data_IF_846581505594
#
_entry.id   IF_846581505594
#
_cell.length_a   1.000
_cell.length_b   1.000
_cell.length_c   1.000
_cell.angle_alpha   90.00
_cell.angle_beta   90.00
_cell.angle_gamma   90.00
#
_symmetry.space_group_name_H-M   'P 1'
#
loop_
_entity.id
_entity.type
_entity.pdbx_description
1 polymer ?
#
# COMPACT_ATOMS: atom_id res chain seq x y z
N UNK A 1 -12.82 12.26 -15.87
CA UNK A 1 -11.73 12.99 -15.53
C UNK A 1 -12.13 14.07 -14.35
N UNK A 2 -10.74 14.48 -13.61
CA UNK A 2 -11.40 15.04 -12.02
C UNK A 2 -10.84 16.69 -13.12
N UNK A 3 -11.90 17.83 -12.47
CA UNK A 3 -12.09 18.87 -12.84
C UNK A 3 -12.35 20.35 -11.44
N UNK A 4 -11.61 21.11 -11.68
CA UNK A 4 -11.53 22.16 -10.74
C UNK A 4 -11.61 21.44 -9.40
N UNK A 5 -10.40 20.68 -9.10
CA UNK A 5 -10.06 19.96 -7.62
C UNK A 5 -8.62 19.88 -7.23
N UNK A 6 -8.48 20.65 -6.18
CA UNK A 6 -7.03 20.37 -5.44
C UNK A 6 -6.78 19.10 -4.53
N UNK A 7 -5.88 18.20 -4.29
CA UNK A 7 -5.82 16.83 -4.24
C UNK A 7 -4.45 17.04 -3.61
N UNK A 8 -4.53 16.64 -2.19
CA UNK A 8 -3.14 16.51 -1.60
C UNK A 8 -3.17 14.83 -1.38
N UNK A 9 -1.96 14.44 -1.30
CA UNK A 9 -1.20 12.62 -1.45
C UNK A 9 -0.30 13.18 -0.56
N UNK A 10 -0.44 12.38 0.47
CA UNK A 10 1.27 11.76 1.42
C UNK A 10 1.62 10.34 1.02
N UNK A 11 2.83 10.34 1.40
CA UNK A 11 3.02 8.87 1.74
C UNK A 11 4.59 8.98 2.62
N UNK A 12 4.45 7.96 3.60
CA UNK A 12 5.37 7.95 4.37
C UNK A 12 6.90 6.92 4.33
N UNK A 13 8.31 7.29 4.83
CA UNK A 13 9.21 5.87 4.17
C UNK A 13 8.92 4.63 5.35
N UNK A 14 9.41 3.79 4.98
CA UNK A 14 9.58 2.97 5.39
C UNK A 14 10.09 2.47 7.04
N UNK A 15 10.69 3.77 7.64
CA UNK A 15 11.12 4.01 8.85
C UNK A 15 10.65 4.54 9.80
N UNK A 16 9.02 5.02 9.30
CA UNK A 16 8.06 6.05 9.75
C UNK A 16 7.02 4.94 10.22
N UNK A 17 7.38 5.44 11.85
CA UNK A 17 6.41 4.50 13.50
C UNK A 17 5.56 3.41 12.61
N UNK A 18 4.32 3.89 12.43
CA UNK A 18 3.64 3.39 11.77
C UNK A 18 3.50 2.39 10.33
N UNK A 19 5.02 2.89 9.58
CA UNK A 19 4.61 1.84 8.44
C UNK A 19 5.79 1.07 8.91
N UNK A 20 6.66 1.34 10.42
CA UNK A 20 7.38 -0.09 11.57
C UNK A 20 6.75 -0.95 11.89
N UNK A 21 5.46 -0.63 12.20
CA UNK A 21 4.38 -1.16 13.15
C UNK A 21 3.80 -2.11 12.00
N UNK A 22 3.37 -1.84 10.83
CA UNK A 22 2.63 -2.75 9.36
C UNK A 22 3.95 -3.95 9.23
N UNK A 23 5.09 -3.16 8.94
CA UNK A 23 5.86 -4.48 8.64
C UNK A 23 6.54 -5.40 9.24
N UNK A 24 6.44 -5.19 10.92
CA UNK A 24 6.40 -6.49 11.68
C UNK A 24 5.47 -7.11 12.00
N UNK A 25 4.02 -6.75 11.48
CA UNK A 25 3.00 -7.31 11.53
C UNK A 25 3.08 -8.14 10.28
N UNK A 26 2.94 -7.62 9.14
CA UNK A 26 3.34 -8.56 7.95
C UNK A 26 4.25 -9.45 7.86
N UNK A 27 5.90 -9.20 8.60
CA UNK A 27 6.41 -10.16 9.04
C UNK A 27 6.28 -11.10 9.94
N UNK A 28 5.24 -11.11 10.84
CA UNK A 28 5.13 -12.00 11.37
C UNK A 28 4.19 -13.06 10.66
N UNK A 29 2.55 -12.42 10.33
CA UNK A 29 2.42 -13.14 9.30
C UNK A 29 2.74 -13.80 8.11
N UNK A 30 3.61 -13.13 7.28
CA UNK A 30 4.50 -14.39 6.65
C UNK A 30 5.22 -15.21 7.47
N UNK A 31 5.59 -15.24 8.66
CA UNK A 31 6.12 -16.25 8.88
C UNK A 31 5.12 -17.56 9.33
N UNK A 32 4.31 -16.98 9.67
CA UNK A 32 2.89 -18.30 9.79
C UNK A 32 2.44 -18.93 8.39
N UNK A 33 1.92 -17.61 7.47
CA UNK A 33 1.57 -18.36 6.08
C UNK A 33 2.41 -19.43 5.44
N UNK A 34 4.05 -18.98 5.44
CA UNK A 34 4.78 -19.52 4.73
C UNK A 34 5.28 -20.89 6.17
N UNK A 35 5.47 -21.12 7.03
CA UNK A 35 5.15 -22.32 7.12
C UNK A 35 4.22 -23.16 7.54
N UNK A 36 2.93 -22.43 7.73
CA UNK A 36 1.66 -23.01 7.33
C UNK A 36 0.68 -22.37 6.08
N UNK A 37 0.22 -22.52 5.04
CA UNK A 37 -0.44 -22.18 4.39
C UNK A 37 -2.17 -21.75 5.03
N UNK A 38 -2.50 -22.54 6.07
CA UNK A 38 -3.47 -22.51 6.81
C UNK A 38 -3.47 -21.55 7.55
N UNK A 39 -2.85 -21.18 7.77
CA UNK A 39 -2.77 -19.88 9.46
C UNK A 39 -3.66 -18.91 8.93
N UNK A 40 -4.62 -18.74 9.85
CA UNK A 40 -5.14 -17.38 10.24
C UNK A 40 -4.76 -16.31 10.71
N UNK A 41 -4.60 -15.22 10.84
CA UNK A 41 -3.68 -14.18 11.65
C UNK A 41 -4.62 -12.99 11.24
N UNK A 42 -4.54 -12.26 12.18
CA UNK A 42 -4.93 -10.71 12.71
C UNK A 42 -4.10 -10.20 13.29
N UNK A 43 -2.81 -9.80 12.79
CA UNK A 43 -1.64 -9.06 13.93
C UNK A 43 -1.41 -7.55 13.74
N UNK A 44 -1.55 -7.68 14.93
CA UNK A 44 -1.60 -5.90 15.22
C UNK A 44 -0.02 -5.31 16.14
N UNK A 45 0.37 -4.27 15.79
CA UNK A 45 1.97 -3.97 16.48
C UNK A 45 1.88 -2.74 17.30
N UNK A 46 2.15 -2.17 18.38
CA UNK A 46 2.12 -0.82 18.61
C UNK A 46 3.97 -0.40 18.79
N UNK A 47 4.19 0.34 18.53
CA UNK A 47 5.99 0.93 18.55
C UNK A 47 6.02 2.05 18.60
N UNK A 48 7.06 2.31 20.17
CA UNK A 48 7.10 3.63 21.04
C UNK A 48 8.47 3.01 21.57
N UNK A 49 9.56 3.92 21.25
CA UNK A 49 11.07 3.77 21.79
C UNK A 49 11.39 2.97 20.96
N UNK A 50 11.90 1.87 22.10
CA UNK A 50 12.46 0.74 21.73
C UNK A 50 11.75 -0.61 22.49
N UNK A 51 10.39 -0.37 22.32
CA UNK A 51 8.89 -1.47 22.97
C UNK A 51 8.02 -1.26 21.80
N UNK A 52 8.18 -2.62 21.26
CA UNK A 52 7.23 -3.01 20.40
C UNK A 52 5.82 -4.15 21.17
N UNK A 53 4.42 -3.83 20.95
CA UNK A 53 3.71 -4.54 22.17
C UNK A 53 2.79 -5.13 20.82
N UNK A 54 2.80 -6.52 20.81
CA UNK A 54 1.91 -7.57 19.94
C UNK A 54 0.65 -7.23 20.10
N UNK A 55 -0.29 -7.53 19.85
CA UNK A 55 -2.30 -7.99 19.76
C UNK A 55 -2.58 -9.01 18.76
N UNK A 56 -3.52 -8.94 18.98
CA UNK A 56 -4.19 -9.45 18.03
C UNK A 56 -4.42 -11.59 18.08
N UNK A 57 -5.16 -12.30 16.97
CA UNK A 57 -5.14 -13.81 17.41
C UNK A 57 -4.56 -14.26 16.10
N UNK A 58 -4.12 -15.49 16.48
CA UNK A 58 -3.45 -16.57 15.24
C UNK A 58 -4.03 -17.90 15.58
N UNK A 59 -4.69 -18.64 14.17
CA UNK A 59 -4.97 -19.78 14.33
C UNK A 59 -3.84 -20.42 13.36
N UNK A 60 -3.00 -21.42 14.18
CA UNK A 60 -2.00 -21.84 13.12
C UNK A 60 -0.90 -23.02 13.77
N UNK A 61 -1.04 -24.32 13.04
CA UNK A 61 -0.12 -25.40 13.33
C UNK A 61 1.50 -25.39 13.10
N UNK A 62 1.78 -23.82 13.14
CA UNK A 62 3.17 -23.45 12.40
C UNK A 62 3.60 -23.14 14.27
N UNK A 63 4.99 -23.49 14.55
CA UNK A 63 5.92 -22.57 15.49
C UNK A 63 7.17 -21.72 15.15
N UNK A 64 6.66 -20.83 15.12
CA UNK A 64 7.83 -19.69 14.68
C UNK A 64 8.40 -18.64 15.93
N UNK A 65 9.23 -18.04 15.40
CA UNK A 65 10.19 -17.19 16.30
C UNK A 65 10.06 -15.78 16.55
N UNK A 66 8.75 -15.78 17.30
CA UNK A 66 8.39 -14.03 16.81
C UNK A 66 9.80 -12.83 16.88
N UNK A 67 10.32 -13.21 18.17
CA UNK A 67 11.15 -12.69 18.81
C UNK A 67 12.31 -12.05 17.27
N UNK A 68 12.69 -13.75 16.80
CA UNK A 68 13.48 -13.27 15.92
C UNK A 68 13.12 -12.54 14.60
N UNK A 69 11.92 -12.65 13.96
CA UNK A 69 11.02 -12.10 13.32
C UNK A 69 11.18 -10.52 13.76
N UNK A 70 10.91 -9.73 14.63
CA UNK A 70 10.15 -8.44 14.97
C UNK A 70 12.16 -7.68 15.08
N UNK A 71 12.55 -8.12 15.92
CA UNK A 71 13.98 -8.25 16.00
C UNK A 71 14.85 -7.97 14.00
N UNK A 72 14.34 -8.65 13.61
CA UNK A 72 15.25 -8.20 11.96
C UNK A 72 14.61 -7.37 11.20
N UNK A 73 13.45 -6.78 11.86
CA UNK A 73 12.72 -5.76 10.80
C UNK A 73 13.11 -4.58 11.21
N UNK A 74 13.49 -4.61 12.55
CA UNK A 74 14.69 -3.66 12.80
C UNK A 74 16.16 -3.08 12.43
N UNK A 75 16.81 -4.42 12.43
CA UNK A 75 17.73 -4.41 11.62
C UNK A 75 18.02 -4.02 10.01
N UNK A 76 16.80 -4.61 9.16
CA UNK A 76 16.74 -3.97 7.59
C UNK A 76 15.98 -2.21 7.79
N UNK A 77 15.76 -2.39 8.65
CA UNK A 77 15.38 -0.61 8.36
C UNK A 77 16.33 0.45 8.76
N UNK A 78 17.58 0.01 9.32
CA UNK A 78 18.68 0.35 9.62
C UNK A 78 18.37 2.05 10.25
N UNK A 79 17.66 1.85 11.63
CA UNK A 79 17.91 3.15 12.34
C UNK A 79 19.43 3.66 12.35
N UNK A 80 19.65 5.28 12.94
CA UNK A 80 21.36 5.56 12.70
C UNK A 80 21.00 4.51 14.40
N UNK A 81 22.62 4.55 14.45
CA UNK A 81 23.11 3.62 16.16
C UNK A 81 22.71 4.56 17.59
N UNK A 82 22.75 6.06 16.84
CA UNK A 82 22.64 7.05 18.30
C UNK A 82 21.22 6.65 18.48
N UNK A 83 20.18 5.93 17.73
CA UNK A 83 18.78 6.08 18.34
C UNK A 83 18.86 4.59 19.11
N UNK A 84 19.49 3.93 19.35
CA UNK A 84 19.83 2.56 20.10
C UNK A 84 18.16 1.82 19.91
N UNK A 85 17.87 1.03 18.46
CA UNK A 85 16.93 1.00 17.92
C UNK A 85 17.12 -0.60 16.94
N UNK A 86 18.49 -1.04 16.92
CA UNK A 86 18.78 -2.81 16.15
C UNK A 86 17.91 -3.43 17.34
N UNK A 87 17.76 -4.61 16.73
CA UNK A 87 17.15 -5.36 16.70
C UNK A 87 17.75 -6.12 17.74
N UNK A 88 18.65 -6.10 18.66
CA UNK A 88 19.25 -6.31 19.77
C UNK A 88 18.52 -5.59 21.55
N UNK A 89 18.35 -4.36 21.09
CA UNK A 89 17.79 -3.35 21.81
C UNK A 89 16.31 -3.66 22.23
N UNK A 90 15.69 -4.13 21.09
CA UNK A 90 14.10 -4.02 21.36
C UNK A 90 13.71 -5.18 22.66
N UNK A 91 12.54 -4.19 23.11
CA UNK A 91 11.82 -4.80 24.16
C UNK A 91 10.79 -5.32 23.71
N UNK A 92 9.89 -6.77 23.44
CA UNK A 92 8.99 -7.50 22.99
C UNK A 92 7.55 -7.96 23.92
N UNK A 93 6.57 -7.51 23.91
CA UNK A 93 5.77 -7.43 24.60
C UNK A 93 4.87 -8.43 24.06
N UNK A 94 4.40 -9.56 24.25
CA UNK A 94 3.76 -10.50 23.15
C UNK A 94 2.74 -10.84 23.58
N UNK A 95 1.09 -10.02 23.01
CA UNK A 95 0.32 -10.80 23.75
C UNK A 95 -0.84 -11.48 22.78
N UNK A 96 -0.28 -11.88 21.72
CA UNK A 96 -0.87 -12.64 20.38
C UNK A 96 -1.98 -13.79 21.42
N UNK A 97 -3.03 -13.66 21.05
CA UNK A 97 -3.77 -15.08 21.61
C UNK A 97 -4.02 -16.34 20.09
N UNK A 98 -5.29 -16.98 20.97
CA UNK A 98 -5.61 -17.69 19.77
C UNK A 98 -6.93 -17.56 19.06
N UNK A 99 -7.53 -17.26 18.12
CA UNK A 99 -8.89 -16.87 17.40
C UNK A 99 -9.45 -17.39 17.84
N UNK A 100 -10.95 -16.53 18.31
CA UNK A 100 -11.82 -17.75 18.89
C UNK A 100 -12.57 -18.56 18.47
N UNK A 101 -12.65 -19.82 18.65
CA UNK A 101 -13.41 -21.22 17.94
C UNK A 101 -15.17 -20.59 17.53
N UNK A 102 -15.70 -19.38 18.05
CA UNK A 102 -16.89 -19.06 17.62
C UNK A 102 -16.85 -18.59 15.78
N UNK A 103 -15.84 -18.01 15.99
CA UNK A 103 -15.45 -16.68 14.45
C UNK A 103 -14.96 -17.71 13.63
N UNK A 104 -14.52 -18.89 14.29
CA UNK A 104 -13.68 -19.83 13.42
C UNK A 104 -14.71 -20.67 12.47
N UNK A 105 -15.69 -20.95 13.37
CA UNK A 105 -16.58 -21.86 12.63
C UNK A 105 -17.48 -21.56 11.87
N UNK A 106 -18.03 -20.04 12.23
CA UNK A 106 -18.55 -19.39 10.94
C UNK A 106 -18.40 -18.98 10.22
N UNK A 107 -16.71 -18.69 9.93
CA UNK A 107 -16.39 -18.44 8.38
C UNK A 107 -15.75 -19.56 7.46
N UNK A 108 -15.09 -20.68 8.31
CA UNK A 108 -15.03 -21.83 7.82
C UNK A 108 -16.19 -22.98 7.32
N UNK A 109 -17.10 -22.27 6.90
CA UNK A 109 -18.09 -23.67 6.33
C UNK A 109 -17.83 -25.30 6.31
N UNK A 110 -17.24 -25.29 5.24
CA UNK A 110 -16.43 -26.13 4.68
C UNK A 110 -15.02 -26.35 4.12
N UNK A 111 -14.01 -27.20 3.50
CA UNK A 111 -13.05 -26.70 3.08
C UNK A 111 -13.60 -26.99 1.21
N UNK A 112 -14.45 -26.40 1.15
CA UNK A 112 -15.34 -26.01 -0.27
C UNK A 112 -15.43 -24.54 -0.34
N UNK A 113 -16.13 -24.03 0.98
CA UNK A 113 -16.97 -22.86 0.82
C UNK A 113 -16.63 -22.04 2.38
N UNK A 114 -15.78 -21.28 1.68
CA UNK A 114 -15.16 -20.07 2.76
C UNK A 114 -16.11 -18.75 3.02
N UNK A 115 -16.62 -18.48 3.92
CA UNK A 115 -17.21 -17.10 4.16
C UNK A 115 -16.31 -15.82 4.50
N UNK A 116 -17.09 -14.75 4.20
CA UNK A 116 -16.14 -13.61 4.10
C UNK A 116 -16.11 -13.53 5.73
N UNK A 117 -14.93 -13.43 6.12
CA UNK A 117 -14.66 -13.34 7.36
C UNK A 117 -14.96 -11.84 8.37
N UNK A 118 -15.31 -11.15 7.66
CA UNK A 118 -16.13 -9.36 8.26
C UNK A 118 -17.18 -9.16 7.28
N UNK A 119 -17.62 -8.15 7.74
CA UNK A 119 -18.60 -7.11 6.89
C UNK A 119 -18.03 -6.27 6.59
N UNK A 120 -18.27 -5.49 5.12
CA UNK A 120 -17.27 -3.70 5.00
C UNK A 120 -18.08 -3.76 3.46
N UNK A 121 -17.45 -2.78 3.31
CA UNK A 121 -16.79 -2.45 1.00
C UNK A 121 -15.26 -2.41 1.32
N UNK A 122 -14.92 -2.78 0.33
CA UNK A 122 -13.28 -2.64 -0.55
C UNK A 122 -13.08 -2.02 -1.36
N UNK A 123 -11.94 -1.13 -1.54
CA UNK A 123 -12.61 0.03 -3.07
C UNK A 123 -11.22 -0.15 -3.81
N UNK A 124 -10.97 -0.43 -5.06
CA UNK A 124 -10.05 -0.56 -6.17
C UNK A 124 -10.40 0.61 -6.35
N UNK A 125 -9.09 1.24 -6.97
CA UNK A 125 -9.27 2.51 -8.20
C UNK A 125 -8.17 2.26 -8.94
N UNK A 126 -7.93 2.76 -10.23
CA UNK A 126 -7.00 3.60 -10.94
C UNK A 126 -7.35 4.36 -12.14
N UNK A 127 -6.06 5.48 -12.82
CA UNK A 127 -6.59 6.25 -13.95
C UNK A 127 -5.08 6.19 -15.00
N UNK A 128 -5.49 6.60 -15.70
CA UNK A 128 -3.81 6.79 -16.88
C UNK A 128 -3.27 7.66 -16.53
N UNK A 129 -3.28 8.53 -15.38
CA UNK A 129 -2.02 9.40 -15.04
C UNK A 129 -1.04 9.16 -15.13
N UNK A 130 -0.60 7.67 -14.69
CA UNK A 130 1.29 7.16 -14.72
C UNK A 130 0.79 5.78 -15.54
N UNK A 131 1.98 5.13 -15.94
CA UNK A 131 2.07 4.19 -16.44
C UNK A 131 1.72 2.98 -15.62
N UNK A 132 1.87 2.82 -14.12
CA UNK A 132 1.69 2.30 -13.22
C UNK A 132 -0.24 2.02 -13.01
N UNK A 133 -0.77 2.74 -13.39
CA UNK A 133 -2.21 3.50 -13.15
C UNK A 133 -2.58 3.90 -11.80
N UNK A 134 -1.82 4.83 -11.42
CA UNK A 134 -1.53 5.22 -9.76
C UNK A 134 -2.37 6.47 -10.22
N UNK A 135 -2.79 7.82 -9.27
CA UNK A 135 -2.90 8.85 -9.22
C UNK A 135 -1.52 9.43 -9.01
N UNK A 136 -1.43 10.47 -9.91
CA UNK A 136 0.14 11.63 -10.01
C UNK A 136 0.26 11.80 -8.52
N UNK A 137 -0.29 12.14 -7.98
CA UNK A 137 -0.08 12.83 -6.11
C UNK A 137 0.84 11.86 -5.47
N UNK A 138 -0.13 11.09 -5.33
CA UNK A 138 0.61 9.78 -4.17
C UNK A 138 1.83 8.83 -5.01
N UNK A 139 1.67 8.95 -6.93
CA UNK A 139 2.69 8.28 -7.09
C UNK A 139 4.17 8.62 -6.73
N UNK A 140 4.10 10.79 -6.95
CA UNK A 140 5.43 11.25 -7.21
C UNK A 140 5.93 11.26 -5.87
N UNK A 141 5.22 11.43 -4.74
CA UNK A 141 5.00 11.43 -3.28
C UNK A 141 5.60 9.87 -2.76
N UNK A 142 5.12 8.45 -2.92
CA UNK A 142 5.71 7.32 -3.28
C UNK A 142 7.01 7.14 -3.49
N UNK A 143 7.76 7.68 -4.55
CA UNK A 143 8.56 7.59 -5.57
C UNK A 143 9.70 8.54 -4.72
N UNK A 144 9.63 9.61 -4.37
CA UNK A 144 10.56 10.38 -3.73
C UNK A 144 11.02 9.71 -2.27
N UNK A 145 9.79 8.89 -0.95
CA UNK A 145 10.09 8.10 -0.37
C UNK A 145 11.26 6.88 -0.73
N UNK A 146 11.20 6.10 -1.76
CA UNK A 146 11.26 5.32 -2.02
C UNK A 146 12.75 5.35 -2.38
N UNK A 147 12.81 6.56 -2.91
CA UNK A 147 14.82 6.76 -3.24
C UNK A 147 15.19 7.41 -1.82
N UNK A 148 14.73 7.84 -0.86
CA UNK A 148 15.44 8.38 0.20
C UNK A 148 15.76 7.03 1.08
N UNK A 149 14.73 5.95 0.70
CA UNK A 149 15.06 4.52 1.75
C UNK A 149 15.84 3.89 0.93
N UNK A 150 15.53 3.73 -0.34
CA UNK A 150 16.36 2.97 -0.75
C UNK A 150 18.06 3.59 -0.69
N UNK A 151 18.61 5.15 -1.43
CA UNK A 151 19.92 5.01 -0.36
C UNK A 151 20.10 5.09 0.70
N UNK A 152 19.43 4.98 1.82
CA UNK A 152 19.63 4.36 3.46
C UNK A 152 20.38 3.41 3.70
N UNK A 153 19.49 2.31 2.41
CA UNK A 153 19.67 0.90 2.46
C UNK A 153 21.10 0.55 1.79
N UNK A 154 21.31 1.12 0.59
CA UNK A 154 22.38 1.00 -0.14
C UNK A 154 24.02 1.90 0.11
N UNK A 155 23.71 2.83 1.02
CA UNK A 155 24.72 3.29 1.13
C UNK A 155 25.07 3.79 2.75
N UNK A 156 25.57 3.28 3.37
CA UNK A 156 26.22 3.47 4.58
C UNK A 156 26.74 4.38 4.65
N UNK A 157 27.38 5.53 4.21
CA UNK A 157 27.75 6.84 4.40
C UNK A 157 26.19 7.92 3.96
N UNK A 158 25.15 7.00 3.89
CA UNK A 158 24.11 8.16 3.42
C UNK A 158 23.58 9.06 4.80
N UNK A 159 23.55 10.34 4.14
CA UNK A 159 22.97 11.57 5.49
C UNK A 159 21.79 11.41 5.80
N UNK A 160 20.57 10.74 5.17
CA UNK A 160 19.63 10.69 5.67
C UNK A 160 19.35 9.40 6.39
N UNK A 161 18.05 9.75 7.38
CA UNK A 161 17.36 8.21 7.90
C UNK A 161 16.20 7.83 7.24
N UNK A 162 15.81 6.82 7.69
CA UNK A 162 15.02 5.48 7.35
C UNK A 162 12.94 6.46 7.35
N UNK A 163 13.25 7.35 8.26
CA UNK A 163 11.90 8.20 8.51
C UNK A 163 12.19 9.27 7.49
N UNK A 164 10.75 9.24 6.88
CA UNK A 164 11.04 10.22 5.88
C UNK A 164 9.23 10.83 5.75
N UNK A 165 9.15 11.50 5.13
CA UNK A 165 7.35 12.34 4.49
C UNK A 165 7.83 12.65 3.17
N UNK A 166 6.50 12.81 3.03
CA UNK A 166 6.31 13.43 1.01
C UNK A 166 4.78 13.84 0.98
N UNK A 167 4.56 15.09 0.25
CA UNK A 167 3.69 15.61 0.22
C UNK A 167 3.30 16.14 -1.08
N UNK A 168 2.42 15.64 -2.13
CA UNK A 168 2.34 16.34 -3.23
C UNK A 168 1.00 17.16 -3.24
N UNK A 169 0.95 18.47 -3.72
CA UNK A 169 -0.76 18.95 -3.91
C UNK A 169 -0.72 19.10 -5.67
N UNK A 170 -2.10 18.34 -6.23
CA UNK A 170 -2.13 18.68 -7.99
C UNK A 170 -3.49 19.30 -7.68
N UNK A 171 -3.33 20.38 -8.53
CA UNK A 171 -4.51 20.89 -8.98
C UNK A 171 -5.46 20.70 -10.33
N UNK A 172 -6.59 20.40 -10.53
CA UNK A 172 -7.12 19.84 -11.93
C UNK A 172 -7.52 21.04 -12.87
N UNK A 173 -7.57 21.61 -13.43
CA UNK A 173 -8.15 22.38 -14.50
C UNK A 173 -9.45 22.31 -14.89
N UNK A 174 -10.06 23.28 -15.31
CA UNK A 174 -11.37 22.84 -16.46
C UNK A 174 -11.34 21.87 -16.75
N UNK A 175 -10.08 21.60 -17.86
CA UNK A 175 -10.19 20.37 -18.70
C UNK A 175 -9.75 19.43 -18.36
N UNK A 176 -9.87 18.97 -17.01
CA UNK A 176 -8.86 18.02 -16.14
C UNK A 176 -7.73 17.98 -16.50
N UNK A 177 -6.62 19.23 -16.92
CA UNK A 177 -5.40 18.93 -16.39
C UNK A 177 -4.71 18.88 -15.34
N UNK A 178 -3.72 18.28 -15.07
CA UNK A 178 -3.11 18.43 -14.18
C UNK A 178 -1.84 19.39 -13.66
N UNK A 179 -2.03 19.63 -12.66
CA UNK A 179 -0.48 20.73 -12.29
C UNK A 179 -0.18 20.16 -10.80
N UNK A 180 1.31 20.28 -10.88
CA UNK A 180 1.48 20.20 -9.55
C UNK A 180 2.04 21.69 -8.68
N UNK A 181 1.17 21.26 -7.69
CA UNK A 181 1.40 23.19 -6.78
C UNK A 181 2.24 23.16 -5.96
N UNK A 182 2.49 21.82 -5.45
CA UNK A 182 3.81 21.91 -4.15
C UNK A 182 4.49 20.67 -3.95
N UNK A 183 5.24 20.32 -3.84
CA UNK A 183 6.19 19.19 -3.23
C UNK A 183 6.51 19.72 -2.03
N UNK A 184 6.15 18.98 -0.95
CA UNK A 184 6.47 18.87 0.50
C UNK A 184 7.59 17.93 1.14
N UNK A 185 8.85 17.60 1.60
CA UNK A 185 9.67 16.58 1.75
C UNK A 185 9.99 16.71 3.43
N UNK A 186 9.74 16.11 4.04
CA UNK A 186 10.27 16.10 5.52
C UNK A 186 11.56 14.55 5.70
N UNK A 187 12.26 14.94 6.22
CA UNK A 187 13.22 13.62 6.00
C UNK A 187 14.08 13.78 7.00
N UNK A 188 14.43 12.81 7.81
CA UNK A 188 15.28 12.67 9.14
C UNK A 188 17.04 12.56 8.67
N UNK A 189 17.27 13.53 9.06
CA UNK A 189 19.22 13.81 8.78
C UNK A 189 20.06 14.14 9.76
N UNK A 190 20.05 13.00 10.34
CA UNK A 190 21.22 13.21 11.83
C UNK A 190 22.60 13.20 11.19
N UNK A 191 22.75 12.60 10.08
CA UNK A 191 24.51 12.84 10.05
C UNK A 191 24.98 13.82 9.34
N UNK A 192 24.28 14.61 9.02
CA UNK A 192 24.37 16.48 8.50
C UNK A 192 23.49 17.19 8.33
N UNK A 193 23.99 18.42 8.37
CA UNK A 193 23.00 19.58 8.48
C UNK A 193 21.82 20.00 7.76
N UNK A 194 21.04 19.97 7.95
CA UNK A 194 19.65 20.22 7.19
C UNK A 194 19.67 20.73 5.51
N UNK A 195 20.69 21.84 5.60
CA UNK A 195 20.78 22.00 4.04
C UNK A 195 21.45 21.68 2.84
N UNK A 196 22.52 20.90 3.55
CA UNK A 196 22.96 19.58 2.98
C UNK A 196 21.84 18.31 2.34
N UNK A 197 20.84 18.33 3.36
CA UNK A 197 19.94 17.10 3.34
C UNK A 197 18.47 18.02 1.84
N UNK A 198 18.68 19.48 2.57
CA UNK A 198 17.72 20.00 1.21
C UNK A 198 18.54 20.12 0.27
N UNK A 199 19.68 19.94 -0.27
CA UNK A 199 20.21 20.06 -1.26
C UNK A 199 20.08 18.80 -1.91
N UNK A 200 20.20 17.55 -1.36
CA UNK A 200 20.59 16.45 -1.83
C UNK A 200 19.21 15.84 -2.41
N UNK A 201 18.07 16.15 -1.56
CA UNK A 201 16.75 15.97 -2.28
C UNK A 201 16.58 16.80 -3.22
N UNK A 202 16.78 18.21 -3.42
CA UNK A 202 16.40 19.10 -4.28
C UNK A 202 17.37 18.61 -5.46
N UNK A 203 18.21 17.78 -5.24
CA UNK A 203 18.91 17.68 -6.93
C UNK A 203 18.32 16.28 -7.30
N UNK A 204 17.83 15.49 -6.08
CA UNK A 204 17.26 14.32 -6.74
C UNK A 204 16.07 14.20 -7.66
N UNK A 205 15.19 15.58 -7.00
CA UNK A 205 13.73 15.60 -7.60
C UNK A 205 14.26 16.15 -8.83
N UNK A 206 15.05 17.05 -8.71
CA UNK A 206 15.35 17.89 -10.40
C UNK A 206 15.92 16.83 -11.45
N UNK A 207 16.95 16.23 -11.38
CA UNK A 207 17.19 15.29 -11.84
C UNK A 207 16.88 14.05 -12.63
N UNK A 208 15.70 13.56 -11.74
CA UNK A 208 14.67 12.54 -11.79
C UNK A 208 15.82 11.56 -11.08
N UNK A 209 16.62 11.46 -10.45
CA UNK A 209 16.79 10.58 -8.99
C UNK A 209 15.72 9.84 -8.82
N UNK A 210 14.83 9.97 -8.52
CA UNK A 210 13.91 9.60 -7.76
C UNK A 210 13.23 8.62 -8.77
N UNK A 211 14.05 8.45 -9.86
CA UNK A 211 13.03 7.19 -11.22
C UNK A 211 11.47 7.52 -11.41
N UNK A 212 10.97 8.53 -11.66
CA UNK A 212 9.62 8.99 -12.06
C UNK A 212 9.70 8.39 -13.99
N UNK A 213 9.08 8.08 -14.62
CA UNK A 213 8.31 7.94 -15.70
C UNK A 213 8.93 8.82 -16.31
N UNK A 214 9.26 8.75 -17.65
CA UNK A 214 10.13 10.05 -18.48
C UNK A 214 8.65 11.06 -18.99
N UNK A 215 7.50 10.54 -19.07
CA UNK A 215 6.79 11.01 -19.43
C UNK A 215 5.74 12.38 -18.44
N UNK A 216 6.02 11.31 -16.95
CA UNK A 216 6.05 12.25 -15.64
C UNK A 216 6.86 13.04 -15.45
N UNK A 217 7.81 12.94 -15.27
CA UNK A 217 9.21 14.02 -14.94
C UNK A 217 9.03 14.99 -16.51
N UNK A 218 9.45 14.59 -17.62
CA UNK A 218 8.68 16.30 -18.67
C UNK A 218 7.57 16.85 -18.44
N UNK A 219 6.31 16.28 -18.11
CA UNK A 219 5.35 16.94 -17.70
C UNK A 219 5.31 17.66 -16.34
N UNK A 220 5.29 17.25 -15.79
CA UNK A 220 5.03 17.08 -14.34
C UNK A 220 6.11 18.32 -13.60
N UNK A 221 7.56 17.67 -13.59
CA UNK A 221 8.67 17.96 -12.66
C UNK A 221 9.30 19.12 -13.94
N UNK A 222 9.97 19.05 -14.79
CA UNK A 222 10.90 19.22 -16.01
C UNK A 222 10.31 20.94 -15.86
N UNK A 223 9.29 20.95 -16.33
CA UNK A 223 8.83 22.27 -17.39
C UNK A 223 7.77 22.69 -16.47
N UNK A 224 7.43 22.28 -15.11
CA UNK A 224 6.54 23.05 -14.03
C UNK A 224 7.29 23.91 -13.17
N UNK A 225 6.95 24.97 -12.82
CA UNK A 225 6.99 25.78 -11.47
C UNK A 225 6.65 25.76 -10.43
N UNK A 226 6.52 24.98 -8.85
CA UNK A 226 5.89 24.78 -8.09
C UNK A 226 6.60 24.69 -7.27
N UNK A 227 6.31 24.77 -5.66
CA UNK A 227 6.61 25.11 -4.47
C UNK A 227 7.21 23.73 -3.95
N UNK A 228 8.81 24.04 -3.63
CA UNK A 228 9.36 23.00 -3.24
C UNK A 228 10.13 23.67 -2.06
N UNK A 229 9.23 22.90 -1.04
CA UNK A 229 9.79 22.65 0.56
C UNK A 229 10.45 21.53 0.81
N UNK A 230 11.55 21.60 1.67
CA UNK A 230 12.21 20.60 1.95
C UNK A 230 12.52 20.84 3.78
N UNK A 231 12.03 19.76 4.40
CA UNK A 231 12.36 20.08 6.08
C UNK A 231 12.56 21.56 6.66
N UNK A 232 10.58 22.25 6.28
CA UNK A 232 10.44 23.98 6.49
C UNK A 232 10.32 24.54 7.98
N UNK A 233 10.54 23.07 9.03
CA UNK A 233 10.52 23.33 10.53
C UNK A 233 12.15 23.60 11.15
N UNK A 234 12.91 23.40 10.10
CA UNK A 234 14.16 23.49 10.34
C UNK A 234 15.01 21.45 10.60
N UNK A 235 15.94 21.87 11.41
CA UNK A 235 16.54 20.10 11.64
C UNK A 235 15.87 19.05 12.37
N UNK A 236 15.49 17.64 11.67
CA UNK A 236 14.93 16.55 12.00
C UNK A 236 16.09 15.61 12.22
N UNK A 237 16.20 15.78 13.33
CA UNK A 237 17.77 14.84 13.73
C UNK A 237 17.29 13.67 14.34
N UNK A 238 15.64 13.22 15.10
CA UNK A 238 15.38 12.04 15.99
C UNK A 238 14.56 12.14 14.54
N UNK A 239 14.18 11.03 14.79
CA UNK A 239 12.92 10.23 13.44
C UNK A 239 12.67 8.53 14.62
N UNK A 240 11.51 8.02 13.81
CA UNK A 240 11.24 6.46 13.95
C UNK A 240 10.08 6.58 15.06
N UNK A 241 10.40 4.97 16.22
CA UNK A 241 9.51 5.26 16.98
C UNK A 241 10.05 6.16 18.18
N UNK A 242 11.15 6.73 18.20
CA UNK A 242 11.72 7.42 19.45
C UNK A 242 10.98 8.55 19.14
N UNK A 243 10.82 9.08 18.05
CA UNK A 243 10.13 10.57 17.90
C UNK A 243 8.51 10.00 18.04
N UNK A 244 7.97 9.35 17.72
CA UNK A 244 6.32 9.19 17.65
C UNK A 244 5.92 7.68 18.03
N UNK A 245 4.59 7.61 17.94
CA UNK A 245 4.18 6.42 17.94
C UNK A 245 3.41 5.22 16.70
N UNK A 246 3.90 4.27 16.79
CA UNK A 246 3.48 3.51 15.87
C UNK A 246 2.48 2.80 15.94
N UNK A 247 1.97 2.53 15.48
CA UNK A 247 0.54 1.36 15.25
C UNK A 247 0.27 0.78 13.66
N UNK A 248 0.08 -0.71 13.59
CA UNK A 248 -0.39 -1.39 12.48
C UNK A 248 -1.84 -0.57 12.14
N UNK A 249 -1.75 -0.09 10.33
CA UNK A 249 -2.93 0.20 10.30
C UNK A 249 -3.28 1.45 10.10
N UNK A 250 -2.43 2.61 10.92
CA UNK A 250 -2.58 4.34 10.70
C UNK A 250 -2.21 4.61 9.28
N UNK A 251 -1.73 3.84 8.36
CA UNK A 251 -1.47 4.56 7.38
C UNK A 251 -2.59 3.82 5.59
N UNK A 252 -3.66 3.73 6.36
CA UNK A 252 -4.77 3.15 5.03
C UNK A 252 -4.58 4.04 4.01
N UNK A 253 -4.55 5.25 4.19
CA UNK A 253 -4.69 6.19 2.85
C UNK A 253 -3.52 6.63 1.76
N UNK A 254 -2.34 6.11 2.77
CA UNK A 254 -0.90 5.37 2.31
C UNK A 254 -1.09 4.63 1.22
N UNK A 255 -1.30 3.55 1.99
CA UNK A 255 -1.23 1.87 1.23
C UNK A 255 -2.38 1.66 -0.02
N UNK A 256 -3.66 2.65 -0.20
CA UNK A 256 -4.45 2.93 -1.30
C UNK A 256 -4.24 3.93 -2.18
N UNK A 257 -4.61 4.96 -2.43
CA UNK A 257 -4.60 6.22 -3.36
C UNK A 257 -4.39 7.51 -3.16
N UNK A 258 -4.03 7.78 -1.90
CA UNK A 258 -3.47 9.10 -1.55
C UNK A 258 -4.78 10.16 -1.31
N UNK A 259 -6.45 9.61 -1.00
CA UNK A 259 -7.04 10.96 -1.01
C UNK A 259 -7.74 11.23 -2.14
N UNK A 260 -7.75 10.11 -3.35
CA UNK A 260 -8.40 10.52 -4.98
C UNK A 260 -9.68 9.86 -4.80
N UNK A 261 -9.71 8.72 -4.30
CA UNK A 261 -10.48 8.05 -3.52
C UNK A 261 -11.15 7.44 -2.42
N UNK A 262 -12.53 7.17 -2.15
CA UNK A 262 -12.85 6.75 -0.73
C UNK A 262 -11.95 5.50 -0.52
N UNK A 263 -11.64 4.66 0.54
CA UNK A 263 -10.57 3.37 0.68
C UNK A 263 -12.10 2.48 1.67
N UNK A 264 -11.95 1.32 1.97
CA UNK A 264 -12.36 0.70 2.76
C UNK A 264 -11.88 0.83 4.34
N UNK A 265 -12.44 0.27 5.06
CA UNK A 265 -12.15 0.97 6.94
C UNK A 265 -11.36 0.21 6.92
N UNK A 266 -10.88 -0.79 6.64
CA UNK A 266 -9.74 -1.83 6.47
C UNK A 266 -8.47 -1.54 6.68
N UNK A 267 -7.69 -1.69 7.64
CA UNK A 267 -6.20 -1.93 7.24
C UNK A 267 -5.65 -3.26 6.40
N UNK A 268 -4.79 -3.47 5.81
CA UNK A 268 -3.64 -4.68 5.00
C UNK A 268 -3.30 -5.39 5.74
N UNK A 269 -2.09 -4.64 6.62
CA UNK A 269 -0.89 -5.64 7.20
C UNK A 269 -1.36 -6.54 8.68
N UNK A 270 -0.96 -7.31 8.89
CA UNK A 270 -1.25 -8.20 9.29
C UNK A 270 -2.43 -9.30 9.65
N UNK A 271 -3.05 -9.20 8.29
CA UNK A 271 -3.87 -9.63 7.92
C UNK A 271 -4.00 -10.81 6.84
N UNK A 272 -4.01 -11.87 7.00
CA UNK A 272 -4.14 -13.15 5.86
C UNK A 272 -5.04 -12.96 4.99
N UNK A 273 -4.52 -13.42 3.89
CA UNK A 273 -5.59 -13.06 2.66
C UNK A 273 -7.15 -13.47 2.56
N UNK A 274 -8.03 -14.58 3.70
CA UNK A 274 -9.02 -14.93 4.09
C UNK A 274 -9.57 -13.64 4.65
N UNK A 275 -9.09 -12.35 4.84
CA UNK A 275 -9.63 -11.12 5.20
C UNK A 275 -9.98 -10.58 4.31
N UNK A 276 -11.41 -10.38 3.89
CA UNK A 276 -11.48 -9.72 2.67
C UNK A 276 -11.15 -7.71 2.94
N UNK A 277 -10.72 -7.47 3.84
CA UNK A 277 -10.24 -5.90 4.29
C UNK A 277 -9.03 -5.81 3.09
N UNK A 278 -7.88 -6.81 2.83
CA UNK A 278 -7.37 -7.09 2.38
C UNK A 278 -6.98 -7.71 0.87
N UNK A 279 -7.39 -8.77 1.14
CA UNK A 279 -8.16 -9.46 -0.50
C UNK A 279 -8.92 -8.98 -1.39
N UNK A 280 -9.70 -8.61 -0.85
CA UNK A 280 -11.11 -7.89 -1.58
C UNK A 280 -10.39 -6.31 -1.98
N UNK A 281 -9.86 -5.57 -1.36
CA UNK A 281 -8.72 -4.64 -1.75
C UNK A 281 -8.14 -4.60 -3.13
N UNK A 282 -7.49 -6.03 -2.65
CA UNK A 282 -6.53 -6.57 -4.08
C UNK A 282 -7.35 -6.93 -5.42
N UNK A 283 -8.39 -7.40 -4.93
CA UNK A 283 -9.19 -7.71 -6.41
C UNK A 283 -9.74 -6.45 -6.79
N UNK A 284 -10.83 -5.72 -6.00
CA UNK A 284 -11.14 -4.64 -6.62
C UNK A 284 -10.00 -3.61 -7.27
N UNK A 285 -8.63 -3.68 -7.08
CA UNK A 285 -7.83 -2.95 -7.73
C UNK A 285 -7.36 -3.51 -9.03
N UNK A 286 -7.65 -5.05 -9.05
CA UNK A 286 -6.89 -5.86 -10.36
C UNK A 286 -8.01 -5.39 -10.98
N UNK A 287 -9.60 -5.61 -10.87
CA UNK A 287 -10.49 -5.28 -11.62
C UNK A 287 -10.70 -3.66 -12.63
N UNK A 288 -10.74 -2.54 -11.40
CA UNK A 288 -10.00 -1.05 -11.95
C UNK A 288 -9.16 -1.20 -12.96
N UNK A 289 -7.71 -1.67 -12.61
CA UNK A 289 -6.89 -1.37 -13.21
C UNK A 289 -7.30 -1.55 -14.52
N UNK A 290 -7.70 -3.10 -14.94
CA UNK A 290 -7.93 -4.19 -15.90
C UNK A 290 -8.51 -2.70 -17.00
N UNK A 291 -9.58 -2.13 -16.14
CA UNK A 291 -11.05 -1.57 -16.89
C UNK A 291 -10.42 -0.17 -17.69
N UNK A 292 -9.26 0.24 -16.37
CA UNK A 292 -8.67 1.65 -16.99
C UNK A 292 -7.80 1.54 -18.22
N UNK A 293 -7.12 -0.22 -18.52
CA UNK A 293 -6.41 -0.27 -18.86
C UNK A 293 -6.82 -1.13 -20.62
N UNK A 294 -7.96 -1.49 -20.53
CA UNK A 294 -8.62 -1.76 -21.73
C UNK A 294 -9.29 -0.58 -22.45
N UNK A 295 -8.59 1.08 -22.19
CA UNK A 295 -9.32 2.11 -22.70
C UNK A 295 -10.61 2.31 -22.52
N UNK A 296 -11.46 1.97 -21.49
CA UNK A 296 -12.67 1.86 -21.40
C UNK A 296 -12.98 3.71 -20.59
N UNK A 297 -12.15 4.13 -20.09
CA UNK A 297 -12.31 5.03 -19.61
C UNK A 297 -10.87 5.67 -18.65
N UNK A 298 -10.55 6.95 -18.35
CA UNK A 298 -9.12 7.67 -17.79
C UNK A 298 -9.65 6.86 -16.22
N UNK A 299 -10.21 6.99 -15.59
CA UNK A 299 -10.38 6.57 -14.41
C UNK A 299 -11.66 5.47 -14.17
N UNK A 300 -11.18 4.94 -12.73
CA UNK A 300 -12.20 3.55 -12.44
C UNK A 300 -11.91 3.33 -10.92
N UNK A 301 -13.70 3.40 -10.40
CA UNK A 301 -13.69 2.86 -8.97
C UNK A 301 -14.14 2.00 -8.83
N UNK A 302 -13.75 0.79 -8.13
CA UNK A 302 -14.66 -0.65 -8.42
C UNK A 302 -14.92 -0.65 -6.64
N UNK A 303 -16.11 -1.09 -6.00
CA UNK A 303 -16.55 -1.39 -4.66
C UNK A 303 -17.31 -2.64 -4.57
N UNK A 304 -16.56 -3.36 -4.03
CA UNK A 304 -16.93 -4.50 -3.72
C UNK A 304 -17.45 -5.13 -2.15
N UNK A 305 -18.24 -5.12 -1.46
CA UNK A 305 -19.07 -4.93 -0.48
C UNK A 305 -19.54 -6.75 0.13
N UNK A 306 -19.21 -7.19 1.32
CA UNK A 306 -19.34 -8.71 1.49
C UNK A 306 -20.33 -8.36 3.72
N UNK A 307 -21.00 -9.42 3.45
CA UNK A 307 -21.31 -10.12 4.90
C UNK A 307 -20.28 -10.95 5.50
N UNK A 308 -20.48 -10.62 6.93
CA UNK A 308 -19.74 -11.61 7.69
C UNK A 308 -20.25 -13.32 7.28
N UNK A 309 -19.62 -13.86 7.27
CA UNK A 309 -20.34 -15.74 7.17
C UNK A 309 -20.65 -15.83 5.60
N UNK A 310 -21.14 -14.87 4.52
CA UNK A 310 -21.80 -15.11 3.20
C UNK A 310 -20.42 -15.05 2.38
N UNK A 311 -20.37 -15.94 1.39
CA UNK A 311 -19.65 -16.06 0.70
C UNK A 311 -19.80 -15.10 -0.53
N UNK A 312 -20.64 -15.15 -1.26
CA UNK A 312 -21.13 -14.19 -2.30
C UNK A 312 -21.14 -12.86 -2.03
N UNK A 313 -19.96 -12.16 -2.77
CA UNK A 313 -20.34 -10.50 -2.55
C UNK A 313 -21.95 -9.98 -2.36
N UNK A 314 -21.97 -9.30 -1.49
CA UNK A 314 -23.45 -8.55 -1.15
C UNK A 314 -23.37 -7.19 -2.11
N UNK A 315 -22.43 -6.60 -2.98
CA UNK A 315 -22.44 -5.41 -4.39
C UNK A 315 -21.38 -5.83 -4.54
N UNK A 316 -21.76 -5.00 -6.10
CA UNK A 316 -20.16 -4.37 -6.97
C UNK A 316 -20.68 -3.67 -7.27
N UNK A 317 -19.97 -2.44 -7.59
CA UNK A 317 -20.63 -1.04 -7.88
C UNK A 317 -19.34 -0.65 -8.52
N UNK A 318 -19.24 0.08 -9.71
CA UNK A 318 -18.34 0.01 -10.63
C UNK A 318 -18.51 1.87 -11.09
N UNK A 319 -17.68 2.85 -11.17
CA UNK A 319 -17.80 4.01 -11.42
C UNK A 319 -16.67 4.05 -12.47
N UNK A 320 -17.13 4.67 -13.83
CA UNK A 320 -16.11 5.12 -14.50
C UNK A 320 -16.23 6.92 -14.97
N UNK A 321 -15.45 7.61 -15.25
CA UNK A 321 -15.30 8.62 -15.77
C UNK A 321 -16.05 8.98 -17.35
N UNK A 322 -15.80 8.04 -17.86
CA UNK A 322 -16.20 8.10 -19.50
C UNK A 322 -16.75 6.36 -19.57
N UNK A 323 -17.97 6.66 -20.33
CA UNK A 323 -18.51 5.16 -21.24
C UNK A 323 -19.23 4.21 -20.10
N UNK A 324 -20.14 5.14 -19.39
CA UNK A 324 -21.18 4.92 -18.45
C UNK A 324 -21.68 3.77 -18.90
N UNK A 325 -22.49 3.76 -20.22
CA UNK A 325 -23.30 3.02 -20.36
C UNK A 325 -23.09 1.49 -20.81
N UNK A 326 -21.52 1.40 -20.56
CA UNK A 326 -21.23 -0.08 -20.31
C UNK A 326 -20.97 -0.49 -18.96
N UNK A 327 -21.03 0.33 -18.24
CA UNK A 327 -21.25 -0.31 -16.49
C UNK A 327 -22.16 -1.77 -16.86
N UNK A 328 -23.55 -1.84 -17.20
CA UNK A 328 -23.75 -2.85 -16.86
C UNK A 328 -23.75 -3.90 -17.47
N UNK A 329 -23.23 -4.19 -18.50
CA UNK A 329 -22.09 -4.76 -19.11
C UNK A 329 -20.80 -5.84 -18.55
N UNK A 330 -20.57 -4.16 -17.95
CA UNK A 330 -19.09 -4.99 -17.16
C UNK A 330 -19.62 -5.47 -16.11
N UNK A 331 -20.54 -5.36 -15.01
CA UNK A 331 -21.32 -5.94 -14.02
C UNK A 331 -21.63 -6.86 -14.05
N UNK A 332 -22.67 -7.38 -15.30
CA UNK A 332 -22.72 -8.93 -15.84
C UNK A 332 -21.75 -9.71 -16.28
N UNK A 333 -20.80 -9.57 -16.55
CA UNK A 333 -19.57 -10.32 -17.32
C UNK A 333 -19.01 -10.43 -16.16
N UNK A 334 -18.27 -9.66 -15.20
CA UNK A 334 -16.87 -9.75 -14.33
C UNK A 334 -17.22 -10.75 -13.43
N UNK A 335 -18.20 -10.94 -12.85
CA UNK A 335 -18.83 -13.01 -12.08
C UNK A 335 -18.05 -13.88 -13.02
N UNK A 336 -18.32 -13.66 -14.46
CA UNK A 336 -17.26 -14.68 -15.54
C UNK A 336 -15.86 -14.57 -15.71
N UNK A 337 -15.21 -13.57 -15.18
CA UNK A 337 -13.92 -13.48 -15.27
C UNK A 337 -13.19 -13.60 -14.24
N UNK A 338 -13.65 -13.18 -13.17
CA UNK A 338 -13.01 -13.56 -11.74
C UNK A 338 -14.09 -13.82 -10.91
N UNK A 339 -13.60 -14.75 -10.28
CA UNK A 339 -14.31 -15.23 -8.78
C UNK A 339 -14.13 -14.59 -7.24
N UNK A 340 -15.30 -13.59 -7.26
CA UNK A 340 -15.38 -12.59 -5.89
C UNK A 340 -15.38 -13.38 -4.78
N UNK A 341 -15.94 -14.55 -4.71
CA UNK A 341 -15.83 -15.39 -3.45
C UNK A 341 -14.76 -15.09 -2.23
N UNK A 342 -14.12 -15.21 -1.27
CA UNK A 342 -13.07 -15.00 -0.07
C UNK A 342 -12.64 -16.74 -0.71
N UNK A 343 -13.52 -17.45 -1.28
CA UNK A 343 -11.93 -18.53 -1.71
C UNK A 343 -11.65 -18.59 -2.90
N UNK A 344 -12.33 -18.01 -4.02
CA UNK A 344 -11.88 -17.69 -5.17
C UNK A 344 -11.09 -16.76 -5.24
N UNK A 345 -11.19 -15.45 -4.82
CA UNK A 345 -10.09 -14.67 -4.39
C UNK A 345 -8.75 -15.02 -3.50
N UNK A 346 -8.68 -16.12 -3.02
CA UNK A 346 -7.71 -16.49 -1.61
C UNK A 346 -7.06 -17.45 -2.65
N UNK A 347 -7.63 -18.20 -3.78
CA UNK A 347 -6.98 -18.89 -4.93
C UNK A 347 -6.27 -18.18 -5.79
N UNK A 348 -7.11 -17.10 -6.50
CA UNK A 348 -5.98 -16.08 -7.14
C UNK A 348 -4.90 -15.26 -6.75
N UNK A 349 -4.95 -14.86 -5.35
CA UNK A 349 -3.97 -14.36 -4.35
C UNK A 349 -2.54 -15.67 -4.25
N UNK A 350 -2.81 -16.83 -4.02
CA UNK A 350 -2.41 -18.08 -3.53
C UNK A 350 -0.58 -17.82 -3.65
N UNK A 351 0.11 -17.18 -4.61
CA UNK A 351 1.22 -17.13 -4.94
C UNK A 351 1.81 -15.79 -4.46
N UNK A 352 1.31 -14.65 -4.06
CA UNK A 352 1.84 -13.61 -4.07
C UNK A 352 1.30 -13.47 -2.53
N UNK A 353 0.64 -13.83 -1.48
CA UNK A 353 0.57 -13.96 -0.44
C UNK A 353 1.56 -14.13 0.49
N UNK A 354 2.78 -14.47 0.15
CA UNK A 354 3.96 -14.91 1.24
C UNK A 354 4.86 -14.40 1.20
N UNK A 355 4.85 -12.95 0.82
CA UNK A 355 5.78 -11.64 0.67
C UNK A 355 5.26 -10.27 1.52
N UNK A 356 4.13 -10.19 2.73
CA UNK A 356 3.72 -9.28 3.08
C UNK A 356 4.44 -7.75 3.02
N UNK A 357 5.30 -8.57 4.01
CA UNK A 357 6.43 -7.10 4.97
C UNK A 357 6.50 -6.67 3.21
N UNK A 358 7.07 -6.86 2.40
CA UNK A 358 7.64 -6.44 1.28
C UNK A 358 6.70 -5.15 0.94
N UNK A 359 5.17 -5.48 1.02
CA UNK A 359 4.14 -5.00 0.49
C UNK A 359 3.79 -3.46 1.61
N UNK A 360 3.57 -3.92 2.82
CA UNK A 360 3.82 -3.27 3.84
C UNK A 360 5.08 -1.71 3.35
N UNK A 361 5.98 -1.79 3.49
CA UNK A 361 7.45 -1.74 2.74
C UNK A 361 7.29 -0.77 1.54
N UNK A 362 6.90 -1.42 0.53
CA UNK A 362 7.21 -0.90 -0.62
C UNK A 362 5.70 -0.49 -1.11
N UNK A 363 5.07 -0.57 -0.90
CA UNK A 363 2.93 -0.36 -1.01
C UNK A 363 2.17 -1.31 -1.87
N UNK A 364 1.73 -1.47 -1.36
CA UNK A 364 0.67 -2.62 -1.98
C UNK A 364 0.09 -2.45 -3.72
N UNK A 365 0.27 -1.23 -3.99
CA UNK A 365 -0.38 -0.75 -5.66
C UNK A 365 0.81 -0.30 -6.14
N UNK A 366 0.50 0.02 -7.30
CA UNK A 366 1.13 0.78 -8.29
C UNK A 366 2.55 0.05 -8.77
N UNK A 367 2.56 -1.06 -9.24
CA UNK A 367 3.69 -1.88 -9.97
C UNK A 367 3.13 -1.82 -11.73
N UNK A 368 4.71 -1.88 -12.28
CA UNK A 368 4.64 -2.36 -13.63
C UNK A 368 3.98 -3.58 -14.24
N UNK A 369 3.39 -3.95 -15.10
CA UNK A 369 2.87 -5.35 -15.10
C UNK A 369 3.96 -6.53 -15.32
N UNK A 370 5.36 -5.84 -16.15
CA UNK A 370 6.43 -6.51 -16.29
C UNK A 370 7.82 -6.01 -15.52
N UNK A 371 7.10 -5.73 -13.99
CA UNK A 371 8.20 -5.28 -13.23
C UNK A 371 8.19 -6.59 -12.54
N UNK A 372 9.81 -7.14 -11.87
CA UNK A 372 9.77 -8.06 -11.30
C UNK A 372 9.48 -8.68 -9.77
N UNK A 373 8.14 -9.06 -9.27
CA UNK A 373 7.79 -9.12 -8.11
C UNK A 373 6.76 -8.43 -8.02
N UNK A 374 6.02 -7.81 -9.42
CA UNK A 374 4.75 -7.30 -9.21
C UNK A 374 3.76 -8.36 -8.72
N UNK A 375 2.93 -8.02 -7.88
CA UNK A 375 1.92 -9.18 -7.20
C UNK A 375 0.77 -9.15 -8.22
N UNK A 376 -0.12 -10.09 -8.06
CA UNK A 376 -0.63 -10.77 -9.34
C UNK A 376 -1.91 -9.88 -9.71
N UNK A 377 -2.67 -9.21 -8.51
CA UNK A 377 -3.42 -7.94 -8.97
C UNK A 377 -2.62 -6.94 -9.57
N UNK A 378 -2.00 -6.73 -10.09
CA UNK A 378 -1.25 -5.62 -10.53
C UNK A 378 -0.96 -5.92 -12.05
N UNK A 379 -1.37 -7.20 -12.54
CA UNK A 379 -1.56 -7.99 -14.06
C UNK A 379 -2.33 -7.07 -14.47
N UNK A 380 -2.27 -7.19 -16.25
CA UNK A 380 -3.62 -6.89 -17.18
C UNK A 380 -4.19 -8.03 -17.79
N UNK A 381 -4.33 -9.26 -16.77
CA UNK A 381 -4.51 -10.74 -17.43
C UNK A 381 -5.88 -10.67 -18.16
N UNK A 382 -7.02 -9.67 -17.42
CA UNK A 382 -8.50 -9.69 -18.29
C UNK A 382 -8.56 -8.37 -19.28
N UNK A 383 -7.94 -7.60 -19.15
CA UNK A 383 -7.63 -6.50 -20.03
C UNK A 383 -8.09 -6.61 -21.08
N UNK A 384 -7.92 -7.63 -22.28
CA UNK A 384 -8.58 -7.95 -23.55
C UNK A 384 -10.02 -8.46 -23.48
N UNK A 385 -10.26 -9.53 -22.41
CA UNK A 385 -11.25 -10.27 -22.24
C UNK A 385 -12.98 -9.04 -22.09
N UNK A 386 -12.04 -7.88 -21.54
CA UNK A 386 -12.77 -6.83 -20.86
C UNK A 386 -13.03 -5.66 -22.14
N UNK A 387 -11.95 -5.75 -23.07
CA UNK A 387 -11.98 -5.09 -24.41
C UNK A 387 -13.41 -5.77 -25.72
N UNK A 388 -13.08 -6.85 -25.98
CA UNK A 388 -14.06 -8.12 -26.42
C UNK A 388 -15.65 -8.06 -25.67
N UNK A 389 -15.34 -7.69 -24.63
CA UNK A 389 -16.69 -8.21 -23.72
C UNK A 389 -17.96 -6.67 -24.03
N UNK A 390 -16.80 -5.69 -24.27
CA UNK A 390 -17.81 -4.10 -24.33
C UNK A 390 -17.62 -3.75 -25.62
N UNK A 391 -16.88 -4.70 -26.85
CA UNK A 391 -16.84 -4.38 -28.05
C UNK A 391 -16.06 -3.28 -28.88
N UNK A 392 -14.73 -3.40 -28.03
CA UNK A 392 -13.58 -2.52 -28.18
C UNK A 392 -12.84 -3.19 -29.19
N UNK A 393 -12.06 -3.14 -30.60
CA UNK A 393 -11.16 -3.85 -31.13
C UNK A 393 -10.16 -3.67 -30.40
#
# INVERSE_FOLDING_TARGET
MRKNQTIASEYVGYGHPDKLADQISDAILDGFVNADQNSRCGIEAMVKDNVVVLGGEVNSNAHIYIDTIVRGVFDKVKYPESHHLKGSDIKIINLLGQQSQEIHSGVDKSEEVIGAGDQGFMVGYATNETEEYMPLGIYIAKKICQYINKQNQQNENFIMGPDCKSQVVVTYDENGNANIDSILVSTQHDLCDVEVARAAVKQAIKFNAIGLSSKVFNNYINNSDFDLKINPCGSWKIGGPISDCGLTGRKIIVDNYGGYCNVGGGAFSGKDATKVDRSGAYMARFIAKNIVAAGLCNEAKVEISYAIGVPEPTSLNIEMDENQNLIPVLKKHIYGLVDLTPKGILMFLSNDIKNNEKLARFGHFGYLENEKNAPIWESLSIKNEIRRICGFK
#
